data_IF_697597736520
#
_entry.id   IF_697597736520
#
_cell.length_a   1.000
_cell.length_b   1.000
_cell.length_c   1.000
_cell.angle_alpha   90.00
_cell.angle_beta   90.00
_cell.angle_gamma   90.00
#
_symmetry.space_group_name_H-M   'P 1'
#
loop_
_entity.id
_entity.type
_entity.pdbx_description
1 polymer ?
#
# COMPACT_ATOMS: atom_id res chain seq x y z
N UNK A 1 73.48 18.38 28.64
CA UNK A 1 73.17 19.57 28.21
C UNK A 1 71.85 19.67 27.74
N UNK A 2 70.91 20.48 27.56
CA UNK A 2 69.52 21.02 27.79
C UNK A 2 68.80 20.56 26.82
N UNK A 3 67.66 20.16 28.08
CA UNK A 3 66.02 20.32 27.23
C UNK A 3 66.02 21.44 26.23
N UNK A 4 64.70 20.71 25.50
CA UNK A 4 63.73 21.98 24.62
C UNK A 4 62.65 21.51 24.33
N UNK A 5 61.35 22.31 25.29
CA UNK A 5 60.27 22.14 25.14
C UNK A 5 59.69 22.40 24.01
N UNK A 6 58.92 21.61 23.33
CA UNK A 6 58.71 22.50 22.05
C UNK A 6 56.75 22.59 22.17
N UNK A 7 56.20 23.78 22.28
CA UNK A 7 55.12 24.92 22.43
C UNK A 7 54.50 24.66 21.40
N UNK A 8 53.13 24.36 22.33
CA UNK A 8 51.50 24.35 21.63
C UNK A 8 51.68 25.48 20.92
N UNK A 9 51.08 25.27 19.50
CA UNK A 9 50.42 26.64 19.67
C UNK A 9 48.81 26.07 18.82
N UNK A 10 48.00 25.85 19.31
CA UNK A 10 46.37 25.33 19.31
C UNK A 10 45.97 26.57 18.54
N UNK A 11 45.71 26.46 17.28
CA UNK A 11 45.52 27.44 15.92
C UNK A 11 44.10 26.78 15.82
N UNK A 12 42.77 27.35 17.35
CA UNK A 12 41.75 27.03 16.54
C UNK A 12 41.05 27.55 15.44
N UNK A 13 40.43 26.88 14.22
CA UNK A 13 39.50 27.94 13.30
C UNK A 13 38.31 28.49 14.36
N UNK A 14 38.06 29.65 13.53
CA UNK A 14 36.57 29.86 13.83
C UNK A 14 35.67 28.96 13.91
N UNK A 15 34.27 28.67 14.19
CA UNK A 15 32.82 28.12 13.98
C UNK A 15 32.41 29.01 12.94
N UNK A 16 32.29 27.85 11.60
CA UNK A 16 31.41 28.60 10.84
C UNK A 16 29.91 28.56 10.91
N UNK A 17 29.63 29.94 10.78
CA UNK A 17 27.88 30.40 11.42
C UNK A 17 27.21 29.72 10.31
N UNK A 18 26.18 28.82 11.26
CA UNK A 18 24.75 28.52 11.02
C UNK A 18 24.40 29.46 10.70
N UNK A 19 24.04 29.51 9.52
CA UNK A 19 22.83 30.30 9.35
C UNK A 19 21.40 29.50 8.96
N UNK A 20 21.10 29.68 10.32
CA UNK A 20 19.97 29.28 10.78
C UNK A 20 18.62 30.01 9.64
N UNK A 21 17.57 28.51 8.49
CA UNK A 21 16.37 29.49 7.92
C UNK A 21 15.12 29.68 9.19
N UNK A 22 15.31 31.49 9.19
CA UNK A 22 14.23 32.05 10.36
C UNK A 22 13.01 31.57 8.86
N UNK A 23 12.22 30.92 10.36
CA UNK A 23 11.25 30.67 10.28
C UNK A 23 9.69 31.72 10.17
N UNK A 24 8.96 32.33 9.25
CA UNK A 24 7.96 33.55 8.99
C UNK A 24 6.69 33.12 10.20
N UNK A 25 7.21 34.18 10.93
CA UNK A 25 5.68 33.99 12.01
C UNK A 25 4.87 34.56 11.03
N UNK A 26 3.24 34.07 11.68
CA UNK A 26 2.35 35.32 11.98
C UNK A 26 1.62 35.06 10.96
N UNK A 27 0.65 34.08 9.96
CA UNK A 27 -1.19 34.69 9.65
C UNK A 27 -1.67 33.70 10.80
N UNK A 28 -2.60 34.03 11.85
CA UNK A 28 -3.62 33.26 12.30
C UNK A 28 -4.57 34.11 11.44
N UNK A 29 -5.49 33.40 10.67
CA UNK A 29 -6.76 33.79 10.32
C UNK A 29 -8.10 33.04 11.52
N UNK A 30 -8.39 33.38 11.99
CA UNK A 30 -9.08 33.27 12.73
C UNK A 30 -10.39 33.00 11.59
N UNK A 31 -10.86 31.20 11.41
CA UNK A 31 -11.75 31.44 10.22
C UNK A 31 -12.97 31.07 11.83
N UNK A 32 -13.78 31.46 11.76
CA UNK A 32 -15.21 31.39 12.60
C UNK A 32 -15.70 30.29 12.32
N UNK A 33 -15.94 29.46 13.25
CA UNK A 33 -16.48 27.79 13.37
C UNK A 33 -17.64 28.05 13.70
N UNK A 34 -18.85 28.77 12.49
CA UNK A 34 -20.55 29.10 12.91
C UNK A 34 -20.66 29.30 11.42
N UNK A 35 -21.15 28.56 10.18
CA UNK A 35 -22.29 28.57 9.47
C UNK A 35 -22.77 27.04 8.49
N UNK A 36 -24.19 26.89 8.59
CA UNK A 36 -24.37 25.75 7.77
C UNK A 36 -24.92 24.65 8.70
N UNK A 37 -25.44 24.66 9.82
CA UNK A 37 -26.21 23.43 9.74
C UNK A 37 -26.93 23.75 8.89
N UNK A 38 -27.22 22.55 7.93
CA UNK A 38 -28.71 21.93 7.27
C UNK A 38 -29.11 20.39 7.62
N UNK A 39 -29.56 20.40 8.44
CA UNK A 39 -30.33 19.88 8.87
C UNK A 39 -31.52 19.18 8.28
N UNK A 40 -31.42 17.75 7.48
CA UNK A 40 -32.84 17.21 6.90
C UNK A 40 -32.96 16.08 7.86
N UNK A 41 -34.12 16.72 8.82
CA UNK A 41 -34.96 15.70 8.83
C UNK A 41 -36.18 15.92 8.25
N UNK A 42 -36.68 14.59 8.05
CA UNK A 42 -38.02 14.60 7.17
C UNK A 42 -38.94 13.27 7.30
N UNK A 43 -39.43 13.09 8.06
CA UNK A 43 -40.70 11.87 8.36
C UNK A 43 -41.75 12.86 7.77
N UNK A 44 -42.39 12.09 6.69
CA UNK A 44 -43.67 12.30 6.42
C UNK A 44 -45.20 12.96 7.59
N UNK A 45 -46.27 13.44 7.12
CA UNK A 45 -46.99 12.69 6.30
C UNK A 45 -47.56 13.84 4.90
N UNK A 46 -48.79 12.96 4.01
CA UNK A 46 -49.63 13.18 3.14
C UNK A 46 -50.87 14.32 3.44
N UNK A 47 -50.97 14.77 2.58
CA UNK A 47 -51.99 14.51 1.11
C UNK A 47 -52.02 15.91 -0.37
N UNK A 48 -52.05 15.10 -1.34
CA UNK A 48 -53.21 15.39 -2.77
C UNK A 48 -52.66 17.05 -2.97
N UNK A 49 -52.02 16.63 -4.59
CA UNK A 49 -52.82 17.00 -5.68
C UNK A 49 -51.61 16.43 -7.14
N UNK A 50 -52.40 15.56 -7.99
CA UNK A 50 -52.06 15.47 -9.43
C UNK A 50 -51.60 16.15 -10.40
N UNK A 51 -51.16 15.78 -11.43
CA UNK A 51 -50.24 15.24 -12.38
C UNK A 51 -49.52 16.01 -12.85
N UNK A 52 -48.67 15.62 -13.54
CA UNK A 52 -47.85 15.68 -15.08
C UNK A 52 -45.83 16.21 -14.91
N UNK A 53 -45.60 15.89 -16.06
CA UNK A 53 -44.25 16.44 -16.69
C UNK A 53 -43.05 15.61 -15.80
N UNK A 54 -42.07 14.74 -15.92
CA UNK A 54 -40.89 14.71 -16.47
C UNK A 54 -40.70 13.18 -16.34
N UNK A 55 -40.92 12.54 -17.61
CA UNK A 55 -40.48 10.91 -17.87
C UNK A 55 -38.94 10.79 -18.59
N UNK A 56 -38.22 11.90 -18.45
CA UNK A 56 -36.23 11.64 -19.15
C UNK A 56 -35.36 11.37 -17.80
N UNK A 57 -35.64 10.98 -16.40
CA UNK A 57 -34.20 10.52 -15.60
C UNK A 57 -33.95 9.40 -15.13
N UNK A 58 -35.04 8.57 -15.78
CA UNK A 58 -34.74 6.68 -15.40
C UNK A 58 -33.36 6.55 -16.35
N UNK A 59 -33.42 6.69 -17.52
CA UNK A 59 -32.86 6.26 -18.61
C UNK A 59 -30.90 6.79 -18.22
N UNK A 60 -30.83 8.08 -17.87
CA UNK A 60 -29.53 8.38 -17.82
C UNK A 60 -28.93 7.82 -16.63
N UNK A 61 -29.61 7.43 -15.59
CA UNK A 61 -29.10 7.10 -14.48
C UNK A 61 -28.78 5.15 -14.02
N UNK A 62 -29.52 4.89 -15.35
CA UNK A 62 -29.42 3.15 -15.52
C UNK A 62 -27.29 3.41 -16.13
N UNK A 63 -27.91 3.63 -17.02
CA UNK A 63 -26.68 3.63 -18.20
C UNK A 63 -24.72 4.47 -17.59
N UNK A 64 -25.09 5.33 -16.28
CA UNK A 64 -24.11 5.59 -16.02
C UNK A 64 -23.99 4.67 -15.09
N UNK A 65 -24.65 3.71 -14.06
CA UNK A 65 -24.10 2.65 -13.82
C UNK A 65 -23.49 1.41 -14.24
N UNK A 66 -24.04 1.19 -15.38
CA UNK A 66 -23.31 0.35 -16.39
C UNK A 66 -22.49 0.39 -17.11
N UNK A 67 -22.21 1.58 -17.43
CA UNK A 67 -20.69 2.38 -18.08
C UNK A 67 -19.79 2.61 -16.53
N UNK A 68 -20.08 2.64 -15.73
CA UNK A 68 -19.10 2.37 -14.22
C UNK A 68 -19.01 1.17 -13.90
N UNK A 69 -19.77 -0.08 -14.38
CA UNK A 69 -19.56 -1.20 -14.03
C UNK A 69 -18.28 -2.09 -14.60
N UNK A 70 -18.97 -1.31 -16.37
CA UNK A 70 -17.99 -1.87 -16.82
C UNK A 70 -16.59 -1.19 -16.94
N UNK A 71 -16.06 -0.11 -16.51
CA UNK A 71 -15.08 0.59 -15.95
C UNK A 71 -14.16 -0.26 -15.32
N UNK A 72 -15.54 -0.58 -14.36
CA UNK A 72 -14.50 -1.47 -12.75
C UNK A 72 -14.15 -2.66 -13.58
N UNK A 73 -14.96 -3.42 -14.62
CA UNK A 73 -14.53 -4.93 -14.68
C UNK A 73 -13.15 -4.51 -15.65
N UNK A 74 -13.09 -3.80 -16.60
CA UNK A 74 -11.81 -3.61 -17.47
C UNK A 74 -10.62 -3.21 -16.99
N UNK A 75 -10.90 -2.19 -15.89
CA UNK A 75 -9.83 -1.82 -14.84
C UNK A 75 -9.16 -3.09 -14.20
N UNK A 76 -9.83 -4.64 -13.35
CA UNK A 76 -9.92 -5.34 -12.86
C UNK A 76 -8.86 -6.39 -14.11
N UNK A 77 -9.18 -6.32 -15.21
CA UNK A 77 -8.80 -7.49 -15.71
C UNK A 77 -7.53 -6.98 -16.36
N UNK A 78 -7.10 -5.54 -16.59
CA UNK A 78 -5.77 -4.94 -16.21
C UNK A 78 -5.09 -5.05 -15.31
N UNK A 79 -5.71 -4.83 -14.16
CA UNK A 79 -4.72 -5.59 -12.91
C UNK A 79 -4.33 -7.11 -12.64
N UNK A 80 -5.15 -7.74 -13.16
CA UNK A 80 -5.59 -9.13 -13.62
C UNK A 80 -3.75 -9.62 -14.08
N UNK A 81 -3.81 -8.60 -15.99
CA UNK A 81 -2.70 -8.86 -16.53
C UNK A 81 -1.47 -8.46 -16.45
N UNK A 82 -1.76 -7.69 -15.15
CA UNK A 82 -0.32 -6.42 -14.71
C UNK A 82 0.14 -7.77 -13.90
N UNK A 83 -0.87 -8.13 -12.76
CA UNK A 83 -0.11 -9.84 -11.94
C UNK A 83 0.44 -10.39 -12.12
N UNK A 84 -0.40 -10.72 -13.85
CA UNK A 84 0.34 -12.31 -14.44
C UNK A 84 2.02 -11.61 -14.80
N UNK A 85 1.96 -10.74 -15.51
CA UNK A 85 3.23 -10.21 -16.03
C UNK A 85 4.47 -10.02 -14.84
N UNK A 86 3.94 -9.43 -13.71
CA UNK A 86 4.99 -8.87 -12.94
C UNK A 86 5.03 -10.17 -12.07
N UNK A 87 4.27 -11.34 -12.01
CA UNK A 87 4.81 -12.27 -11.53
C UNK A 87 5.83 -13.53 -12.29
N UNK A 88 5.45 -13.56 -13.85
CA UNK A 88 6.35 -14.19 -14.89
C UNK A 88 7.95 -13.61 -14.68
N UNK A 89 7.94 -12.17 -14.62
CA UNK A 89 8.76 -11.48 -14.33
C UNK A 89 9.80 -11.72 -13.32
N UNK A 90 9.47 -11.64 -12.13
CA UNK A 90 9.72 -12.17 -10.98
C UNK A 90 9.91 -13.82 -10.62
N UNK A 91 9.21 -14.45 -11.61
CA UNK A 91 10.06 -15.82 -11.33
C UNK A 91 11.03 -16.23 -12.47
N UNK A 92 11.15 -15.63 -13.60
CA UNK A 92 12.27 -15.33 -14.19
C UNK A 92 13.64 -15.12 -13.19
N UNK A 93 13.31 -14.28 -12.75
CA UNK A 93 15.16 -13.27 -12.03
C UNK A 93 15.03 -13.71 -11.15
N UNK A 94 13.61 -14.59 -9.99
CA UNK A 94 14.07 -14.85 -8.62
C UNK A 94 13.57 -16.32 -8.55
N UNK A 95 13.88 -17.56 -9.11
CA UNK A 95 13.16 -18.81 -9.45
C UNK A 95 13.18 -19.13 -8.35
N UNK A 96 14.23 -19.05 -7.29
CA UNK A 96 14.17 -19.20 -5.92
C UNK A 96 13.03 -18.66 -4.46
N UNK A 97 12.86 -17.63 -5.26
CA UNK A 97 11.74 -17.18 -3.91
C UNK A 97 10.40 -17.55 -4.79
N UNK A 98 10.09 -17.51 -6.13
CA UNK A 98 8.76 -17.27 -6.59
C UNK A 98 8.71 -18.62 -7.13
N UNK A 99 9.06 -19.62 -6.56
CA UNK A 99 8.39 -21.63 -7.32
C UNK A 99 7.01 -21.71 -6.57
N UNK A 100 6.65 -22.72 -7.49
CA UNK A 100 5.44 -23.19 -7.33
C UNK A 100 5.82 -24.66 -6.45
N UNK A 101 5.26 -24.76 -5.64
CA UNK A 101 4.28 -23.59 -4.30
C UNK A 101 5.17 -22.78 -3.83
N UNK A 102 4.20 -21.56 -3.26
CA UNK A 102 5.15 -20.27 -3.08
C UNK A 102 5.56 -20.59 -1.83
N UNK A 103 6.83 -19.52 -1.60
CA UNK A 103 7.36 -19.66 -0.47
C UNK A 103 7.42 -18.63 0.33
N UNK A 104 7.45 -18.43 1.75
CA UNK A 104 7.42 -17.98 2.81
C UNK A 104 8.05 -16.82 2.18
N UNK A 105 8.41 -15.76 2.18
CA UNK A 105 8.85 -14.01 1.70
C UNK A 105 9.40 -13.66 2.72
N UNK A 106 10.64 -12.59 3.02
CA UNK A 106 10.92 -12.02 3.85
C UNK A 106 10.27 -10.83 3.90
N UNK A 107 9.70 -10.46 4.93
CA UNK A 107 9.37 -9.14 5.44
C UNK A 107 10.16 -7.73 4.98
N UNK A 108 9.72 -7.09 3.96
CA UNK A 108 10.31 -5.61 3.60
C UNK A 108 10.81 -5.98 1.94
N UNK A 109 10.47 -7.36 1.54
CA UNK A 109 11.43 -7.76 0.03
C UNK A 109 10.97 -6.99 -0.87
N UNK A 110 9.84 -6.72 -0.74
CA UNK A 110 9.09 -5.77 -1.84
C UNK A 110 10.24 -4.27 -2.09
N UNK A 111 10.95 -3.81 -1.35
CA UNK A 111 12.10 -2.66 -0.99
C UNK A 111 13.32 -2.82 -1.74
N UNK A 112 13.90 -4.37 -1.85
CA UNK A 112 15.16 -4.41 -2.62
C UNK A 112 14.50 -5.12 -3.88
N UNK A 113 13.20 -5.63 -4.21
CA UNK A 113 13.14 -5.48 -5.78
C UNK A 113 12.90 -4.39 -6.10
N UNK A 114 12.30 -3.10 -5.62
CA UNK A 114 12.22 -1.67 -6.34
C UNK A 114 13.76 -1.41 -6.19
N UNK A 115 14.60 -1.63 -5.71
CA UNK A 115 15.95 -1.01 -5.98
C UNK A 115 16.61 -1.97 -6.61
N UNK A 116 16.50 -3.57 -6.90
CA UNK A 116 17.30 -4.18 -7.77
C UNK A 116 16.73 -4.02 -9.18
N UNK A 117 15.65 -4.18 -9.30
CA UNK A 117 14.52 -3.73 -10.56
C UNK A 117 14.79 -2.21 -11.40
N UNK A 118 15.37 -1.35 -11.05
CA UNK A 118 15.96 -0.25 -11.13
C UNK A 118 15.19 0.36 -12.00
N UNK A 119 13.86 0.38 -12.00
CA UNK A 119 12.91 1.19 -13.05
C UNK A 119 12.14 0.20 -13.74
N UNK A 120 12.61 -1.28 -14.22
CA UNK A 120 11.92 -2.25 -15.01
C UNK A 120 10.40 -2.04 -14.66
N UNK A 121 9.98 -2.13 -13.46
CA UNK A 121 8.64 -2.27 -12.79
C UNK A 121 8.35 -1.20 -11.86
N UNK A 122 7.13 -0.43 -12.13
CA UNK A 122 6.99 0.64 -11.42
C UNK A 122 6.46 0.24 -9.99
N UNK A 123 6.91 1.08 -9.12
CA UNK A 123 7.34 0.63 -7.79
C UNK A 123 5.93 0.98 -7.05
N UNK A 124 4.49 1.28 -7.68
CA UNK A 124 3.18 0.80 -7.33
C UNK A 124 2.88 -0.44 -7.91
N UNK A 125 3.22 -0.78 -8.77
CA UNK A 125 2.77 -2.17 -9.56
C UNK A 125 3.40 -3.63 -8.38
N UNK A 126 4.75 -3.15 -7.94
CA UNK A 126 5.57 -3.77 -7.26
C UNK A 126 4.11 -4.03 -5.87
N UNK A 127 4.09 -3.06 -5.26
CA UNK A 127 3.30 -3.16 -4.26
C UNK A 127 2.06 -3.24 -4.61
N UNK A 128 0.89 -3.37 -5.31
CA UNK A 128 0.08 -3.67 -5.51
C UNK A 128 -0.27 -5.47 -6.07
N UNK A 129 0.87 -5.95 -6.35
CA UNK A 129 1.43 -7.16 -6.49
C UNK A 129 1.85 -7.76 -5.34
N UNK A 130 2.42 -7.39 -4.58
CA UNK A 130 2.69 -8.13 -2.95
C UNK A 130 1.52 -8.00 -2.20
N UNK A 131 0.41 -7.36 -2.12
CA UNK A 131 -0.50 -6.80 -1.70
C UNK A 131 -1.52 -8.02 -2.28
N UNK A 132 -1.92 -8.36 -3.33
CA UNK A 132 -2.44 -9.28 -3.72
C UNK A 132 -2.09 -10.64 -3.48
N UNK A 133 -0.67 -11.36 -3.79
CA UNK A 133 0.17 -12.07 -3.90
C UNK A 133 0.17 -12.59 -2.27
N UNK A 134 0.66 -11.68 -1.25
CA UNK A 134 0.59 -12.06 -0.06
C UNK A 134 -1.45 -12.64 0.80
N UNK A 135 -1.84 -11.99 0.27
CA UNK A 135 -3.20 -11.67 0.90
C UNK A 135 -4.04 -13.29 -0.11
N UNK A 136 -3.49 -14.32 -0.88
CA UNK A 136 -3.63 -15.13 -1.26
C UNK A 136 -3.92 -16.48 0.47
N UNK A 137 -4.64 -17.17 -0.09
CA UNK A 137 -4.98 -18.24 1.02
C UNK A 137 -3.92 -19.36 0.41
N UNK A 138 -3.39 -19.43 -0.95
CA UNK A 138 -2.31 -20.41 -0.89
C UNK A 138 -1.52 -19.77 0.13
N UNK A 139 -0.99 -18.68 -0.02
CA UNK A 139 0.21 -17.89 0.97
C UNK A 139 -0.25 -18.12 2.12
N UNK A 140 -1.23 -17.58 2.69
CA UNK A 140 -1.39 -17.75 4.03
C UNK A 140 -1.45 -19.11 5.18
N UNK A 141 -1.66 -20.01 3.77
CA UNK A 141 -1.52 -21.55 4.44
C UNK A 141 0.43 -22.02 5.07
N UNK A 142 0.71 -21.36 3.92
CA UNK A 142 2.31 -21.68 4.41
C UNK A 142 2.63 -20.77 5.47
N UNK A 143 2.28 -19.87 6.29
CA UNK A 143 2.99 -19.10 7.34
C UNK A 143 1.79 -19.77 8.39
N UNK A 144 3.01 -20.67 8.61
CA UNK A 144 3.01 -21.75 9.68
C UNK A 144 4.52 -20.74 11.05
N UNK A 145 3.85 -20.70 12.18
CA UNK A 145 5.18 -20.75 13.21
C UNK A 145 6.03 -20.96 13.25
N UNK A 146 7.83 -20.31 13.62
CA UNK A 146 8.46 -21.34 13.83
C UNK A 146 9.30 -21.62 12.44
N UNK A 147 9.02 -21.35 10.93
CA UNK A 147 9.19 -21.14 9.84
C UNK A 147 9.87 -20.21 9.14
N UNK A 148 10.86 -20.44 8.91
CA UNK A 148 11.71 -19.62 7.90
C UNK A 148 11.32 -18.70 6.55
N UNK A 149 11.54 -17.71 6.88
CA UNK A 149 11.79 -16.87 5.44
C UNK A 149 12.39 -16.61 4.84
N UNK A 150 12.13 -16.40 3.54
CA UNK A 150 13.48 -16.40 2.17
C UNK A 150 13.28 -14.74 1.78
N UNK A 151 15.15 -14.33 1.56
CA UNK A 151 15.62 -12.95 0.89
C UNK A 151 15.12 -14.10 -0.85
N UNK A 152 15.36 -12.56 -1.79
CA UNK A 152 15.58 -12.92 -3.22
C UNK A 152 16.45 -14.14 -3.63
N UNK A 153 17.68 -13.95 -2.86
CA UNK A 153 19.17 -14.66 -2.93
C UNK A 153 18.47 -16.46 -2.31
N UNK A 154 17.44 -16.46 -1.98
CA UNK A 154 17.51 -17.62 -1.04
C UNK A 154 17.87 -17.91 0.34
N UNK A 155 18.78 -16.85 0.89
CA UNK A 155 19.03 -17.28 1.95
C UNK A 155 17.52 -17.82 2.85
N UNK A 156 18.20 -17.78 4.47
CA UNK A 156 17.55 -17.80 5.20
C UNK A 156 16.99 -16.21 5.95
N UNK A 157 15.95 -15.53 5.72
CA UNK A 157 15.65 -14.52 7.02
C UNK A 157 15.18 -14.49 8.05
N UNK A 158 14.07 -13.94 8.28
CA UNK A 158 13.43 -13.74 9.82
C UNK A 158 12.76 -15.53 9.91
N UNK A 159 12.39 -15.95 11.10
CA UNK A 159 11.21 -16.76 11.32
C UNK A 159 10.25 -16.18 11.61
N UNK A 160 8.96 -16.76 11.36
CA UNK A 160 7.61 -16.73 11.44
C UNK A 160 6.72 -16.66 12.64
N UNK A 161 6.70 -15.38 13.49
CA UNK A 161 5.96 -15.26 14.73
C UNK A 161 4.55 -15.31 15.08
N UNK A 162 4.00 -15.98 16.50
CA UNK A 162 2.70 -16.50 16.79
C UNK A 162 1.63 -15.70 15.99
N UNK A 163 1.79 -14.45 15.87
CA UNK A 163 1.01 -13.21 15.76
C UNK A 163 0.87 -12.71 14.31
N UNK A 164 1.99 -13.45 13.51
CA UNK A 164 1.93 -12.89 12.04
C UNK A 164 0.94 -13.96 11.15
N UNK A 165 0.78 -15.33 12.43
CA UNK A 165 0.05 -16.45 11.54
C UNK A 165 -1.29 -16.24 11.83
N UNK A 166 -1.64 -16.15 10.40
CA UNK A 166 -3.49 -15.90 10.12
C UNK A 166 -4.24 -16.84 10.95
N UNK A 167 -5.16 -16.08 12.15
CA UNK A 167 -6.59 -17.22 12.98
C UNK A 167 -6.92 -17.85 11.97
N UNK A 168 -6.80 -19.27 12.32
CA UNK A 168 -7.50 -20.43 11.77
C UNK A 168 -9.33 -20.21 11.56
N UNK A 169 -9.22 -19.31 11.43
CA UNK A 169 -10.79 -19.36 10.93
C UNK A 169 -11.87 -19.79 9.65
N UNK A 170 -12.86 -20.74 10.07
CA UNK A 170 -13.77 -21.43 9.44
C UNK A 170 -14.22 -20.94 8.35
N UNK A 171 -14.09 -19.55 8.28
CA UNK A 171 -14.91 -18.40 7.29
C UNK A 171 -14.44 -19.03 5.77
N UNK A 172 -13.22 -18.73 5.82
CA UNK A 172 -12.50 -19.24 4.53
C UNK A 172 -12.48 -20.78 3.65
N UNK A 173 -12.94 -21.66 4.35
CA UNK A 173 -13.01 -22.66 4.31
C UNK A 173 -14.38 -23.38 3.66
N UNK A 174 -14.30 -23.02 2.25
CA UNK A 174 -15.33 -23.55 1.38
C UNK A 174 -14.73 -24.77 0.54
N UNK A 175 -15.30 -25.95 0.94
CA UNK A 175 -14.68 -27.00 0.26
C UNK A 175 -15.42 -27.02 -0.90
N UNK A 176 -14.35 -27.05 -1.67
CA UNK A 176 -14.80 -27.57 -3.05
C UNK A 176 -15.33 -28.52 -3.15
N UNK A 177 -16.59 -28.77 -3.44
CA UNK A 177 -17.73 -29.91 -3.62
C UNK A 177 -16.86 -30.42 -4.81
N UNK A 178 -16.54 -31.99 -4.82
CA UNK A 178 -16.36 -32.65 -5.66
C UNK A 178 -17.46 -32.88 -6.61
#
# INVERSE_FOLDING_TARGET
MQTARSTLKLKMPLPLQTVAPVLPQKQVVVIDKNTLQQKNNNSKPTQSVKPNACNNKAAKTQTLTDQQQEALKAKLARWKEEYKNTLALLQAKYPLCFSIPAKRLAIGIHKEIIAAENGNVSKMQIRRFFKKYCSDNRYKKLLIEGKQRFNLDGTPASLVTKEEVPPKTNKFFKPKKL
#
